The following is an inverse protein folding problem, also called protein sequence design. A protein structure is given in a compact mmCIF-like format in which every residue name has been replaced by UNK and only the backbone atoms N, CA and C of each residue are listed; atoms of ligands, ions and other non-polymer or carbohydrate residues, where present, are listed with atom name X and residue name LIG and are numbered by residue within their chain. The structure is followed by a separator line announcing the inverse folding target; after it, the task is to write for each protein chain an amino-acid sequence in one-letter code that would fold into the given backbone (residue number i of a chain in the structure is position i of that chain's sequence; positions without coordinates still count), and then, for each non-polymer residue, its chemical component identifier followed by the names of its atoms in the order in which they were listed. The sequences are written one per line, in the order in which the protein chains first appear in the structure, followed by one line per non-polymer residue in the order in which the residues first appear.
data_IF_048942664505
#
_entry.id   IF_048942664505
#
_cell.length_a   1.000
_cell.length_b   1.000
_cell.length_c   1.000
_cell.angle_alpha   90.00
_cell.angle_beta   90.00
_cell.angle_gamma   90.00
#
_symmetry.space_group_name_H-M   'P 1'
#
loop_
_entity.id
_entity.type
_entity.pdbx_description
1 polymer ?
#
# COMPACT_ATOMS: atom_id res chain seq x y z
N UNK A 1 2.75 42.01 -29.15
CA UNK A 1 1.24 41.01 -28.06
C UNK A 1 2.04 39.84 -27.90
N UNK A 2 2.98 39.26 -26.94
CA UNK A 2 3.07 38.17 -26.69
C UNK A 2 2.05 37.06 -25.67
N UNK A 3 2.31 36.08 -26.36
CA UNK A 3 1.41 35.25 -25.67
C UNK A 3 1.83 34.40 -24.57
N UNK A 4 1.58 34.76 -22.80
CA UNK A 4 1.67 34.08 -22.01
C UNK A 4 1.78 32.50 -22.30
N UNK A 5 2.47 31.91 -22.56
CA UNK A 5 2.58 30.26 -22.20
C UNK A 5 2.43 29.87 -20.84
N UNK A 6 1.31 30.15 -20.20
CA UNK A 6 1.10 29.68 -18.96
C UNK A 6 1.58 28.02 -18.56
N UNK A 7 3.01 27.52 -18.10
CA UNK A 7 3.50 26.26 -17.90
C UNK A 7 2.34 26.09 -16.85
N UNK A 8 1.95 24.76 -18.31
CA UNK A 8 0.95 23.46 -17.17
C UNK A 8 2.09 22.72 -16.62
N UNK A 9 2.22 23.08 -15.07
CA UNK A 9 2.49 21.85 -13.85
C UNK A 9 2.17 21.05 -14.11
N UNK A 10 3.37 20.05 -14.62
CA UNK A 10 2.79 19.00 -14.73
C UNK A 10 2.56 17.87 -13.46
N UNK A 11 1.27 18.16 -12.62
CA UNK A 11 1.08 17.40 -11.54
C UNK A 11 1.12 15.98 -11.63
N UNK A 12 2.27 15.42 -11.58
CA UNK A 12 3.08 14.11 -11.52
C UNK A 12 1.58 13.21 -11.20
N UNK A 13 0.90 12.31 -11.49
CA UNK A 13 -0.44 11.99 -10.93
C UNK A 13 0.81 10.54 -10.47
N UNK A 14 1.37 10.72 -8.92
CA UNK A 14 2.14 10.09 -8.20
C UNK A 14 2.13 8.71 -8.76
N UNK A 15 3.15 7.91 -9.74
CA UNK A 15 2.96 6.64 -9.77
C UNK A 15 2.00 5.65 -8.83
N UNK A 16 0.54 5.52 -9.56
CA UNK A 16 0.38 4.10 -8.76
C UNK A 16 1.06 3.16 -8.80
N UNK A 17 1.06 2.84 -7.57
CA UNK A 17 1.85 1.45 -7.28
C UNK A 17 1.17 0.77 -7.34
N UNK A 18 1.70 -0.54 -8.35
CA UNK A 18 1.05 -1.43 -9.03
C UNK A 18 1.05 -2.55 -7.74
N UNK A 19 0.05 -3.41 -6.89
CA UNK A 19 0.40 -3.84 -6.60
C UNK A 19 -0.38 -5.53 -7.37
N UNK A 20 0.07 -6.78 -7.17
CA UNK A 20 -0.17 -8.14 -7.74
C UNK A 20 -1.24 -8.67 -7.40
N UNK A 21 -2.46 -8.73 -8.07
CA UNK A 21 -3.64 -8.95 -8.23
C UNK A 21 -4.14 -8.83 -6.90
N UNK A 22 -3.85 -7.01 -6.44
CA UNK A 22 -4.78 -6.20 -5.99
C UNK A 22 -6.59 -5.90 -6.80
N UNK A 23 -7.41 -5.71 -5.92
CA UNK A 23 -8.33 -5.31 -7.14
C UNK A 23 -9.61 -4.61 -6.17
N UNK A 24 -10.20 -3.64 -6.44
CA UNK A 24 -11.20 -3.00 -5.90
C UNK A 24 -10.46 -2.46 -4.50
N UNK A 25 -9.09 -2.07 -4.10
CA UNK A 25 -8.54 -1.36 -3.42
C UNK A 25 -8.23 -2.27 -2.74
N UNK A 26 -8.25 -3.72 -3.02
CA UNK A 26 -7.74 -5.09 -1.94
C UNK A 26 -6.87 -5.82 -2.34
N UNK A 27 -5.93 -5.93 -1.70
CA UNK A 27 -5.19 -6.88 -1.84
C UNK A 27 -5.11 -8.11 -0.99
N UNK A 28 -4.93 -9.24 -1.64
CA UNK A 28 -4.76 -10.88 -0.88
C UNK A 28 -3.64 -11.12 -1.30
N UNK A 29 -2.67 -11.60 -0.07
CA UNK A 29 -1.27 -12.10 0.11
C UNK A 29 -1.37 -13.25 0.83
N UNK A 30 -1.11 -14.22 -0.19
CA UNK A 30 -1.23 -15.67 -0.09
C UNK A 30 0.19 -16.14 0.76
N UNK A 31 -0.38 -16.95 1.60
CA UNK A 31 0.69 -17.69 2.71
C UNK A 31 1.81 -18.09 2.13
N UNK A 32 3.01 -17.60 2.63
CA UNK A 32 4.52 -18.11 2.16
C UNK A 32 4.59 -17.93 0.38
N UNK A 33 3.79 -16.89 -0.28
CA UNK A 33 3.95 -16.41 -1.24
C UNK A 33 4.57 -15.15 -1.40
N UNK A 34 6.04 -15.40 -2.39
CA UNK A 34 6.42 -13.85 -2.04
C UNK A 34 5.58 -13.34 -3.11
N UNK A 35 5.60 -11.44 -3.18
CA UNK A 35 4.93 -10.35 -4.47
C UNK A 35 5.87 -10.19 -4.61
N UNK A 36 6.19 -9.32 -5.99
CA UNK A 36 6.93 -8.47 -6.49
C UNK A 36 6.46 -7.14 -6.86
N UNK A 37 6.61 -6.03 -5.82
CA UNK A 37 6.31 -5.07 -6.36
C UNK A 37 6.74 -3.76 -6.77
N UNK A 38 6.76 -3.51 -7.87
CA UNK A 38 7.95 -2.47 -8.50
C UNK A 38 7.09 -0.79 -8.51
N UNK A 39 8.23 -0.07 -7.66
CA UNK A 39 7.87 1.45 -7.21
C UNK A 39 9.34 2.32 -7.07
N UNK A 40 9.01 3.51 -7.92
CA UNK A 40 9.99 3.85 -7.72
C UNK A 40 11.22 3.89 -8.31
N UNK A 41 11.10 3.02 -9.20
CA UNK A 41 12.55 2.63 -9.91
C UNK A 41 12.92 1.08 -8.85
N UNK A 42 12.21 0.57 -8.19
CA UNK A 42 13.40 -0.49 -7.02
C UNK A 42 12.03 -1.36 -6.78
N UNK A 43 12.39 -2.92 -6.89
CA UNK A 43 12.20 -3.56 -6.63
C UNK A 43 11.50 -4.61 -5.15
N UNK A 44 10.61 -3.99 -4.72
CA UNK A 44 10.04 -4.71 -3.29
C UNK A 44 9.68 -6.26 -3.42
N UNK A 45 10.02 -7.17 -2.39
CA UNK A 45 9.23 -7.86 -2.08
C UNK A 45 8.66 -8.30 -0.78
N UNK A 46 7.30 -8.71 -0.91
CA UNK A 46 6.28 -8.62 0.02
C UNK A 46 5.97 -9.89 -0.15
N UNK A 47 5.90 -10.26 1.44
CA UNK A 47 5.88 -12.00 1.76
C UNK A 47 4.91 -11.70 2.88
N UNK A 48 3.57 -12.42 3.06
CA UNK A 48 2.83 -12.95 4.44
C UNK A 48 3.07 -14.42 4.94
N UNK A 49 2.88 -14.81 6.19
CA UNK A 49 3.33 -15.72 7.00
C UNK A 49 1.92 -15.51 7.75
N UNK A 50 1.34 -16.58 8.16
CA UNK A 50 0.15 -16.76 8.77
C UNK A 50 0.17 -18.28 9.90
N UNK A 51 -0.23 -17.96 10.75
CA UNK A 51 0.82 -18.41 12.68
C UNK A 51 -1.01 -18.75 12.98
N UNK A 52 -0.94 -20.16 13.39
CA UNK A 52 -1.73 -21.07 14.14
C UNK A 52 -2.37 -20.23 15.44
N UNK A 53 -0.76 -20.47 16.39
CA UNK A 53 -0.64 -20.69 17.88
C UNK A 53 0.32 -19.13 18.04
N UNK A 54 0.01 -18.45 19.30
CA UNK A 54 -0.49 -18.97 20.09
C UNK A 54 -2.27 -18.30 20.05
N UNK A 55 -2.28 -17.60 18.93
CA UNK A 55 -3.63 -17.17 17.83
C UNK A 55 -3.64 -16.98 16.65
N UNK A 56 -4.39 -16.95 15.76
CA UNK A 56 -4.05 -17.06 14.57
C UNK A 56 -3.91 -15.15 14.18
N UNK A 57 -2.70 -14.76 13.51
CA UNK A 57 -2.11 -13.73 13.30
C UNK A 57 -1.37 -13.98 12.28
N UNK A 58 -1.30 -12.86 11.45
CA UNK A 58 -0.50 -12.64 10.11
C UNK A 58 0.79 -12.09 9.94
N UNK A 59 2.03 -12.56 9.61
CA UNK A 59 2.81 -11.25 9.90
C UNK A 59 3.49 -11.26 8.32
N UNK A 60 4.06 -9.85 7.98
CA UNK A 60 4.36 -9.41 6.43
C UNK A 60 5.50 -9.02 6.57
N UNK A 61 6.66 -9.64 5.65
CA UNK A 61 7.66 -8.69 6.06
C UNK A 61 7.46 -8.46 4.28
N UNK A 62 8.73 -7.03 4.42
CA UNK A 62 8.47 -5.97 3.42
C UNK A 62 10.11 -6.27 2.85
N UNK A 63 10.62 -6.29 2.12
CA UNK A 63 12.51 -6.17 1.28
C UNK A 63 12.80 -5.14 0.64
N UNK A 64 13.36 -4.94 -0.08
CA UNK A 64 14.09 -3.97 -1.19
C UNK A 64 15.50 -4.40 -1.83
N UNK A 65 15.54 -5.08 -2.55
CA UNK A 65 16.22 -5.44 -3.47
C UNK A 65 17.43 -6.30 -2.63
N UNK A 66 16.61 -7.14 -1.92
CA UNK A 66 17.27 -8.04 -1.55
C UNK A 66 17.69 -7.97 -0.14
N UNK A 67 17.24 -6.75 1.06
CA UNK A 67 17.20 -6.23 2.00
C UNK A 67 16.22 -6.51 2.43
N UNK A 68 16.29 -6.71 3.54
CA UNK A 68 14.98 -6.50 4.54
C UNK A 68 14.69 -4.83 5.12
N UNK A 69 13.37 -4.40 4.75
CA UNK A 69 13.01 -2.98 5.01
C UNK A 69 12.17 -2.80 6.28
N UNK A 70 11.17 -3.66 5.98
CA UNK A 70 10.07 -3.61 7.39
C UNK A 70 9.66 -5.42 7.76
N UNK A 71 9.20 -5.28 9.07
CA UNK A 71 8.51 -5.97 9.25
C UNK A 71 7.27 -6.34 10.22
N UNK A 72 5.92 -6.43 9.98
CA UNK A 72 4.75 -6.47 10.62
C UNK A 72 4.41 -7.87 11.16
N UNK A 73 4.48 -8.13 12.91
CA UNK A 73 4.44 -8.97 13.44
C UNK A 73 3.15 -9.19 14.01
N UNK A 74 2.18 -10.05 14.35
CA UNK A 74 1.39 -10.19 15.13
C UNK A 74 -0.15 -9.52 14.61
N UNK A 75 -0.30 -9.60 13.10
CA UNK A 75 -1.33 -8.73 12.63
C UNK A 75 -2.64 -9.38 12.76
N UNK A 76 -3.51 -8.81 13.10
CA UNK A 76 -4.70 -8.74 13.39
C UNK A 76 -5.98 -7.83 12.24
N UNK A 77 -7.48 -8.10 11.99
CA UNK A 77 -8.29 -7.45 11.28
C UNK A 77 -8.56 -6.30 12.09
N UNK A 78 -7.87 -5.27 11.54
CA UNK A 78 -8.04 -4.03 12.05
C UNK A 78 -7.00 -3.10 11.67
N UNK A 79 -5.87 -4.31 11.95
CA UNK A 79 -4.66 -3.26 12.31
C UNK A 79 -3.70 -2.73 10.66
N UNK A 80 -3.08 -1.46 11.03
CA UNK A 80 -2.86 -0.52 9.77
C UNK A 80 -1.16 -0.67 9.42
N UNK A 81 -0.71 -0.96 8.80
CA UNK A 81 0.36 -1.08 8.17
C UNK A 81 1.11 0.03 6.93
N UNK A 82 2.61 0.64 6.79
CA UNK A 82 2.82 0.77 5.32
C UNK A 82 3.59 0.03 4.88
N UNK A 83 3.03 -0.50 2.96
CA UNK A 83 3.52 -1.21 1.88
C UNK A 83 4.46 0.21 1.15
N UNK A 84 5.63 0.15 1.07
CA UNK A 84 5.98 1.03 -0.40
C UNK A 84 5.43 2.79 -0.32
N UNK A 85 4.90 2.96 0.83
CA UNK A 85 4.82 4.61 1.33
C UNK A 85 3.25 4.29 1.19
N UNK A 86 2.65 3.79 0.78
CA UNK A 86 0.68 3.29 1.17
C UNK A 86 0.30 2.72 2.21
N UNK A 87 -0.48 3.60 3.02
CA UNK A 87 -1.27 2.75 4.14
C UNK A 87 -2.11 1.23 3.85
N UNK A 88 -2.24 0.86 4.31
CA UNK A 88 -2.96 -0.96 4.25
C UNK A 88 -3.53 -0.96 5.59
N UNK A 89 -4.74 -1.67 5.62
CA UNK A 89 -5.29 -2.08 6.94
C UNK A 89 -5.74 -3.63 6.65
N UNK A 90 -5.80 -4.14 7.52
CA UNK A 90 -5.88 -5.90 7.52
C UNK A 90 -7.39 -6.09 7.36
N UNK A 91 -7.43 -6.30 6.64
CA UNK A 91 -9.62 -6.65 6.81
C UNK A 91 -9.76 -8.22 7.31
N UNK A 92 -8.71 -9.00 6.88
CA UNK A 92 -8.57 -10.65 7.36
C UNK A 92 -7.45 -11.19 7.26
N UNK A 93 -7.46 -12.02 8.19
CA UNK A 93 -6.85 -13.22 8.39
C UNK A 93 -7.07 -14.45 8.34
N UNK A 94 -6.89 -15.50 7.19
CA UNK A 94 -7.69 -16.39 7.35
C UNK A 94 -6.23 -17.69 7.09
N UNK A 95 -6.74 -18.15 8.14
CA UNK A 95 -5.79 -19.63 8.57
C UNK A 95 -5.36 -20.20 7.63
N UNK A 96 -3.82 -20.17 7.10
CA UNK A 96 -3.27 -21.08 6.09
C UNK A 96 -3.42 -20.79 4.78
N UNK A 97 -4.05 -19.73 4.66
CA UNK A 97 -4.37 -19.41 3.03
C UNK A 97 -4.10 -17.83 2.77
N UNK A 98 -4.16 -17.17 3.46
CA UNK A 98 -3.83 -15.44 2.71
C UNK A 98 -4.15 -14.22 4.19
N UNK A 99 -3.13 -13.33 3.73
CA UNK A 99 -3.81 -12.21 4.46
C UNK A 99 -4.36 -11.06 3.67
N UNK A 100 -5.66 -10.49 4.29
CA UNK A 100 -6.17 -9.78 2.80
C UNK A 100 -6.07 -8.43 3.59
N UNK A 101 -5.39 -7.40 2.72
CA UNK A 101 -5.15 -6.10 2.92
C UNK A 101 -6.19 -5.22 2.54
N UNK A 102 -6.69 -4.00 2.48
CA UNK A 102 -7.66 -2.77 2.35
C UNK A 102 -6.71 -1.54 2.13
N UNK A 103 -6.72 -0.93 1.11
CA UNK A 103 -5.90 0.24 0.94
C UNK A 103 -6.83 1.49 2.13
N UNK A 104 -5.93 1.98 2.85
CA UNK A 104 -6.34 2.77 3.00
C UNK A 104 -5.95 4.83 2.27
N UNK A 105 -7.52 4.71 1.94
CA UNK A 105 -7.21 5.93 1.34
C UNK A 105 -7.06 7.12 2.51
N UNK A 106 -6.03 7.65 2.95
CA UNK A 106 -6.24 8.94 3.74
C UNK A 106 -6.76 9.78 2.83
N UNK A 107 -8.19 10.53 2.85
CA UNK A 107 -8.50 11.62 2.46
C UNK A 107 -7.22 12.83 2.44
N UNK A 108 -7.56 12.80 1.34
CA UNK A 108 -6.67 14.31 1.33
C UNK A 108 -7.66 15.45 1.35
N UNK A 109 -7.38 15.52 2.58
CA UNK A 109 -8.45 17.08 2.81
C UNK A 109 -7.83 17.73 1.71
N UNK A 110 -8.45 17.66 0.87
CA UNK A 110 -8.34 19.03 -0.44
C UNK A 110 -8.97 19.89 0.30
N UNK A 111 -8.26 21.00 1.04
CA UNK A 111 -9.04 22.28 1.61
C UNK A 111 -9.09 23.15 0.05
N UNK A 112 -10.24 22.36 -0.12
CA UNK A 112 -10.98 23.33 -1.38
C UNK A 112 -10.34 24.68 -1.13
N UNK A 113 -9.94 25.65 -1.80
CA UNK A 113 -9.57 26.63 -1.61
C UNK A 113 -10.87 27.81 -2.08
N UNK A 114 -11.58 28.10 -0.38
CA UNK A 114 -12.63 29.08 -0.62
C UNK A 114 -12.32 30.24 -1.02
N UNK A 115 -12.04 30.84 -2.29
CA UNK A 115 -11.84 31.67 -3.10
C UNK A 115 -13.33 32.35 -3.40
N UNK A 116 -14.21 33.46 -2.74
CA UNK A 116 -14.99 33.97 -3.65
C UNK A 116 -14.84 35.22 -3.19
N UNK A 117 -14.35 35.71 -4.65
CA UNK A 117 -13.57 37.36 -4.45
C UNK A 117 -15.04 38.26 -5.01
N UNK A 118 -14.55 39.57 -4.29
CA UNK A 118 -15.65 40.76 -4.79
C UNK A 118 -16.54 41.02 -3.99
#
# INVERSE_FOLDING_TARGET
MPRDTREMSSVSEGEKVKYPFAFDGRWALRHQIPYTVEHDGRTYQVLATVFAEPSVHGRIRIGCEGRPLAEFDGLVPGDELEITGDGWRVVEVDYRTRVVLEHVIEGYEEETGVQPGE
#
